data_IF_367646599753
#
_entry.id   IF_367646599753
#
_cell.length_a   1.000
_cell.length_b   1.000
_cell.length_c   1.000
_cell.angle_alpha   90.00
_cell.angle_beta   90.00
_cell.angle_gamma   90.00
#
_symmetry.space_group_name_H-M   'P 1'
#
loop_
_entity.id
_entity.type
_entity.pdbx_description
1 polymer ?
#
# COMPACT_ATOMS: atom_id res chain seq x y z
N UNK A 1 -11.11 22.23 15.16
CA UNK A 1 -11.78 21.14 15.74
C UNK A 1 -12.94 21.17 16.10
N UNK A 2 -13.92 20.71 15.38
CA UNK A 2 -15.18 20.26 16.08
C UNK A 2 -14.87 19.32 17.00
N UNK A 3 -15.41 19.11 18.39
CA UNK A 3 -14.93 18.16 18.92
C UNK A 3 -15.26 17.04 19.71
N UNK A 4 -16.40 16.84 18.61
CA UNK A 4 -17.34 15.67 18.43
C UNK A 4 -17.19 14.80 17.19
N UNK A 5 -16.13 14.81 16.38
CA UNK A 5 -16.42 13.72 15.42
C UNK A 5 -15.92 12.64 16.02
N UNK A 6 -15.96 11.64 15.75
CA UNK A 6 -15.65 10.44 16.28
C UNK A 6 -14.32 9.91 15.71
N UNK A 7 -13.43 9.80 16.43
CA UNK A 7 -12.13 9.47 15.30
C UNK A 7 -12.11 8.01 15.09
N UNK A 8 -11.40 8.04 13.50
CA UNK A 8 -11.06 6.88 13.18
C UNK A 8 -10.12 6.44 13.53
N UNK A 9 -10.44 4.63 13.54
CA UNK A 9 -9.71 3.72 14.28
C UNK A 9 -9.13 3.50 13.15
N UNK A 10 -7.58 3.35 13.22
CA UNK A 10 -6.10 3.11 12.43
C UNK A 10 -5.65 1.90 12.78
N UNK A 11 -5.57 0.54 12.48
CA UNK A 11 -4.80 -0.24 12.69
C UNK A 11 -3.46 -0.95 11.91
N UNK A 12 -2.39 -0.54 12.56
CA UNK A 12 -1.45 -0.97 11.89
C UNK A 12 -0.11 -2.08 11.95
N UNK A 13 -0.63 -3.22 11.59
CA UNK A 13 0.42 -4.75 11.48
C UNK A 13 1.75 -4.40 11.20
N UNK A 14 3.03 -4.88 11.83
CA UNK A 14 4.09 -4.66 12.21
C UNK A 14 4.76 -2.81 12.19
N UNK A 15 3.98 -2.46 13.03
CA UNK A 15 4.29 -1.22 13.30
C UNK A 15 5.47 -0.74 14.07
N UNK A 16 6.17 -1.60 14.86
CA UNK A 16 7.69 -1.04 14.82
C UNK A 16 8.51 -1.78 13.63
N UNK A 17 8.50 -1.94 12.97
CA UNK A 17 9.02 -2.08 11.53
C UNK A 17 9.71 -0.93 11.04
N UNK A 18 9.80 -0.70 9.80
CA UNK A 18 10.32 0.04 8.81
C UNK A 18 9.28 1.14 8.33
N UNK A 19 9.08 0.35 7.56
CA UNK A 19 7.67 0.64 6.72
C UNK A 19 6.26 1.35 8.02
N UNK A 20 6.12 0.58 9.15
CA UNK A 20 4.88 0.93 10.13
C UNK A 20 5.50 2.47 10.68
N UNK A 21 7.29 2.19 11.31
CA UNK A 21 7.16 3.76 12.15
C UNK A 21 7.12 4.98 10.52
N UNK A 22 7.53 4.90 9.53
CA UNK A 22 7.18 5.82 8.16
C UNK A 22 6.30 6.44 7.81
N UNK A 23 4.94 5.61 8.81
CA UNK A 23 3.49 5.71 8.42
C UNK A 23 2.75 6.20 9.74
N UNK A 24 3.20 6.02 10.43
CA UNK A 24 2.56 6.13 11.91
C UNK A 24 2.38 8.09 12.18
N UNK A 25 3.81 8.39 11.79
CA UNK A 25 3.77 10.43 11.95
C UNK A 25 2.93 10.84 11.15
N UNK A 26 3.10 10.09 9.62
CA UNK A 26 2.49 11.38 8.53
C UNK A 26 0.58 10.79 8.59
N UNK A 27 0.48 9.55 9.06
CA UNK A 27 -1.18 9.63 9.73
C UNK A 27 -1.61 9.97 10.88
N UNK A 28 -0.69 10.11 11.74
CA UNK A 28 -0.88 11.47 12.94
C UNK A 28 -0.97 12.88 12.33
N UNK A 29 -0.16 13.38 11.42
CA UNK A 29 0.27 14.49 10.89
C UNK A 29 -1.31 15.06 9.88
N UNK A 30 -2.42 14.17 9.80
CA UNK A 30 -3.19 14.33 9.03
C UNK A 30 -3.26 13.91 7.72
N UNK A 31 -2.08 13.60 6.66
CA UNK A 31 -1.69 13.44 5.59
C UNK A 31 -2.46 12.25 4.86
N UNK A 32 -2.95 10.93 5.19
CA UNK A 32 -4.08 10.04 4.99
C UNK A 32 -4.99 10.11 5.08
N UNK A 33 -6.12 11.02 5.91
CA UNK A 33 -7.24 11.62 5.95
C UNK A 33 -7.44 13.23 5.47
N UNK A 34 -6.89 13.54 6.14
CA UNK A 34 -6.86 15.40 5.34
C UNK A 34 -6.70 15.79 6.72
N UNK A 35 -6.65 17.45 7.13
CA UNK A 35 -6.10 17.86 8.16
C UNK A 35 -7.18 18.04 8.87
N UNK A 36 -8.78 17.66 9.48
CA UNK A 36 -10.13 17.75 9.88
C UNK A 36 -9.65 16.40 10.57
N UNK A 37 -9.63 15.46 10.34
CA UNK A 37 -10.03 13.80 10.50
C UNK A 37 -9.01 13.24 11.75
N UNK A 38 -9.94 13.44 13.11
CA UNK A 38 -9.21 12.75 14.39
C UNK A 38 -8.93 11.42 14.09
N UNK A 39 -8.01 10.61 14.61
CA UNK A 39 -7.19 9.42 14.28
C UNK A 39 -6.93 9.15 15.69
N UNK A 40 -7.32 7.30 15.93
CA UNK A 40 -6.45 6.81 16.92
C UNK A 40 -5.74 5.47 16.50
N UNK A 41 -4.75 5.43 16.84
CA UNK A 41 -3.40 4.53 15.99
C UNK A 41 -3.22 3.02 17.00
N UNK A 42 -3.74 1.74 16.84
CA UNK A 42 -3.42 0.79 17.14
C UNK A 42 -2.20 0.02 16.40
N UNK A 43 -1.14 0.10 17.19
CA UNK A 43 -0.04 -0.29 17.06
C UNK A 43 -0.02 -2.12 17.20
N UNK A 44 -0.41 -3.21 16.14
CA UNK A 44 -0.48 -4.19 16.41
C UNK A 44 0.83 -5.04 16.04
N UNK A 45 1.90 -5.63 16.90
CA UNK A 45 3.15 -6.02 16.75
C UNK A 45 3.02 -7.97 17.03
N UNK A 46 3.87 -8.12 16.92
CA UNK A 46 4.35 -9.76 17.34
C UNK A 46 5.37 -9.25 18.44
N UNK A 47 5.08 -10.48 19.90
CA UNK A 47 6.17 -10.19 20.55
C UNK A 47 7.73 -9.62 20.96
N UNK A 48 7.95 -10.00 19.67
CA UNK A 48 9.62 -9.39 19.29
C UNK A 48 9.66 -7.98 18.73
N UNK A 49 8.39 -7.74 18.35
CA UNK A 49 8.01 -5.78 18.04
C UNK A 49 7.73 -5.54 18.87
N UNK A 50 7.19 -5.84 19.98
CA UNK A 50 6.40 -4.66 20.84
C UNK A 50 7.47 -3.71 20.91
N UNK A 51 8.37 -3.74 22.06
CA UNK A 51 9.87 -2.59 22.25
C UNK A 51 9.77 -1.91 21.58
N UNK A 52 9.98 -2.12 19.98
CA UNK A 52 9.99 -1.37 18.58
C UNK A 52 8.77 -0.32 18.57
N UNK A 53 7.80 -0.56 18.39
CA UNK A 53 6.04 -0.13 18.33
C UNK A 53 5.65 0.69 20.12
N UNK A 54 6.32 0.29 21.00
CA UNK A 54 6.15 1.17 22.42
C UNK A 54 7.24 2.45 22.43
N UNK A 55 8.51 2.29 21.38
CA UNK A 55 9.32 3.53 21.51
C UNK A 55 8.65 3.94 20.30
N UNK A 56 8.18 3.72 19.39
CA UNK A 56 7.34 4.69 18.26
C UNK A 56 6.37 5.40 18.66
N UNK A 57 5.66 4.65 19.97
CA UNK A 57 4.13 5.38 20.64
C UNK A 57 4.81 6.20 21.16
N UNK A 58 6.04 6.42 22.06
CA UNK A 58 6.27 7.49 22.55
C UNK A 58 7.01 8.76 22.14
N UNK A 59 7.67 8.77 20.90
CA UNK A 59 7.64 9.27 19.78
C UNK A 59 6.63 9.84 19.07
N UNK A 60 5.52 9.02 19.16
CA UNK A 60 4.22 9.75 18.85
C UNK A 60 3.93 10.77 19.93
N UNK A 61 3.62 10.14 21.08
CA UNK A 61 3.18 11.14 21.90
C UNK A 61 4.12 12.62 22.05
N UNK A 62 5.20 12.45 21.99
CA UNK A 62 6.29 13.73 21.92
C UNK A 62 6.25 14.52 20.75
N UNK A 63 5.18 14.05 19.26
CA UNK A 63 4.82 14.44 18.13
C UNK A 63 4.18 15.68 18.48
N UNK A 64 3.40 15.42 19.40
CA UNK A 64 2.12 16.55 19.86
C UNK A 64 0.91 16.74 18.28
N UNK A 65 1.01 15.50 18.04
CA UNK A 65 -0.24 15.67 16.87
C UNK A 65 -1.77 15.92 16.98
N UNK A 66 -2.26 17.15 16.74
CA UNK A 66 -3.36 17.36 17.44
C UNK A 66 -4.62 16.77 17.17
N UNK A 67 -4.14 15.87 15.76
CA UNK A 67 -5.41 14.84 15.04
C UNK A 67 -5.41 13.73 15.64
N UNK A 68 -3.89 13.21 16.79
CA UNK A 68 -3.50 11.86 16.97
C UNK A 68 -4.30 12.25 18.53
N UNK A 69 -5.83 11.12 18.84
CA UNK A 69 -6.31 11.15 19.59
C UNK A 69 -5.66 9.90 20.57
N UNK A 70 -5.09 9.19 20.62
CA UNK A 70 -5.06 8.01 20.86
C UNK A 70 -4.03 6.90 20.53
N UNK A 71 -3.14 6.37 21.23
CA UNK A 71 -2.10 5.53 20.89
C UNK A 71 -2.19 4.43 21.40
N UNK A 72 -2.71 2.55 20.84
CA UNK A 72 -2.07 1.77 21.62
C UNK A 72 -1.44 0.61 20.80
N UNK A 73 -0.76 -0.01 22.10
CA UNK A 73 0.21 -1.01 21.46
C UNK A 73 -0.49 -2.01 21.79
N UNK A 74 -0.46 -3.53 21.00
CA UNK A 74 -0.75 -4.95 21.83
C UNK A 74 -0.32 -5.80 20.36
N UNK A 75 -0.25 -7.20 20.92
CA UNK A 75 0.63 -8.08 20.34
C UNK A 75 -0.61 -9.00 20.03
N UNK A 76 -1.89 -8.63 20.69
CA UNK A 76 -3.28 -9.18 20.67
C UNK A 76 -4.47 -8.94 18.98
N UNK A 77 -4.73 -9.60 18.04
CA UNK A 77 -4.96 -9.56 16.94
C UNK A 77 -6.60 -8.98 17.24
N UNK A 78 -7.30 -9.59 18.56
CA UNK A 78 -8.68 -9.22 18.83
C UNK A 78 -8.41 -7.57 19.04
N UNK A 79 -7.87 -7.54 20.30
CA UNK A 79 -7.41 -6.28 20.53
C UNK A 79 -7.22 -5.21 19.59
N UNK A 80 -6.77 -5.55 18.83
CA UNK A 80 -5.82 -5.00 17.62
C UNK A 80 -6.70 -4.14 16.84
N UNK A 81 -7.93 -5.10 16.26
CA UNK A 81 -8.79 -5.18 15.19
C UNK A 81 -10.19 -4.50 16.02
N UNK A 82 -10.21 -4.46 17.14
CA UNK A 82 -11.72 -3.98 18.20
C UNK A 82 -11.78 -2.58 17.33
N UNK A 83 -13.37 -2.35 16.60
CA UNK A 83 -13.97 -1.28 15.79
C UNK A 83 -12.90 -0.43 15.27
N UNK A 84 -11.97 -1.67 14.48
CA UNK A 84 -10.89 -1.07 13.54
C UNK A 84 -11.98 -0.45 12.18
N UNK A 85 -11.48 1.11 11.44
CA UNK A 85 -12.21 1.28 10.31
C UNK A 85 -11.26 1.12 8.83
N UNK A 86 -9.87 1.64 9.43
CA UNK A 86 -8.70 1.28 8.80
C UNK A 86 -7.74 -0.16 8.84
N UNK A 87 -6.86 -1.14 8.19
CA UNK A 87 -6.32 -1.41 8.94
C UNK A 87 -5.49 -1.94 7.67
N UNK A 88 -3.97 -1.47 8.15
CA UNK A 88 -2.72 -1.30 7.27
C UNK A 88 -2.16 -2.90 7.73
N UNK A 89 -1.96 -3.85 6.62
CA UNK A 89 -1.73 -4.87 7.33
C UNK A 89 0.13 -4.94 6.76
N UNK A 90 0.98 -4.52 7.31
CA UNK A 90 2.52 -4.65 6.62
C UNK A 90 2.86 -5.69 7.35
N UNK A 91 2.93 -6.13 8.38
CA UNK A 91 3.83 -7.50 8.95
C UNK A 91 3.62 -8.37 8.32
N UNK A 92 4.85 -9.43 8.06
CA UNK A 92 4.90 -9.95 7.06
C UNK A 92 5.94 -10.99 7.22
N UNK A 93 5.73 -12.08 6.40
CA UNK A 93 7.33 -12.86 6.93
C UNK A 93 7.93 -12.66 5.65
N UNK A 94 9.05 -12.08 5.92
CA UNK A 94 9.99 -12.28 4.44
C UNK A 94 10.21 -13.35 4.03
N UNK A 95 10.28 -13.37 2.68
CA UNK A 95 10.89 -14.43 2.60
C UNK A 95 12.74 -14.33 2.51
N UNK A 96 13.46 -15.91 2.95
CA UNK A 96 14.85 -16.25 3.47
C UNK A 96 15.29 -16.78 2.18
N UNK A 97 16.55 -16.66 2.46
CA UNK A 97 17.75 -18.38 1.70
C UNK A 97 16.81 -19.26 1.88
N UNK A 98 16.95 -20.51 0.65
CA UNK A 98 16.53 -21.87 0.59
C UNK A 98 15.53 -21.59 0.96
N UNK A 99 14.04 -20.69 1.02
CA UNK A 99 12.80 -21.11 1.43
C UNK A 99 12.15 -20.81 -0.13
N UNK A 100 11.32 -22.18 -0.17
CA UNK A 100 10.31 -22.48 -1.50
C UNK A 100 9.24 -21.52 -1.57
N UNK A 101 8.52 -21.31 -2.54
CA UNK A 101 7.50 -20.26 -2.91
C UNK A 101 6.22 -20.80 -1.96
N UNK A 102 6.15 -22.31 -1.98
CA UNK A 102 4.69 -23.12 -1.39
C UNK A 102 5.50 -22.72 0.15
N UNK A 103 6.89 -22.90 1.35
CA UNK A 103 6.55 -22.42 2.47
C UNK A 103 6.29 -21.28 2.76
N UNK A 104 6.94 -19.94 1.81
CA UNK A 104 6.23 -18.98 2.06
C UNK A 104 4.96 -18.54 2.06
N UNK A 105 3.98 -18.98 1.47
CA UNK A 105 2.52 -18.78 1.07
C UNK A 105 2.27 -19.91 2.57
N UNK A 106 2.36 -20.62 2.80
CA UNK A 106 2.28 -21.23 4.21
C UNK A 106 2.58 -20.76 5.21
N UNK A 107 3.78 -20.20 5.16
CA UNK A 107 3.70 -19.09 6.40
C UNK A 107 3.29 -17.90 7.07
N UNK A 108 2.84 -17.33 5.21
CA UNK A 108 2.51 -15.91 5.52
C UNK A 108 0.92 -16.32 5.74
N UNK A 109 0.16 -17.68 5.05
CA UNK A 109 -1.67 -17.90 5.92
C UNK A 109 -1.55 -18.13 7.03
N UNK A 110 -0.64 -18.78 7.90
CA UNK A 110 -0.45 -18.50 9.46
C UNK A 110 0.02 -17.41 9.85
N UNK A 111 -0.49 -16.21 9.37
CA UNK A 111 -0.47 -14.91 9.55
C UNK A 111 -1.65 -14.02 9.10
N UNK A 112 -1.76 -14.28 7.44
CA UNK A 112 -3.03 -13.39 7.28
C UNK A 112 -4.17 -13.87 7.77
N UNK A 113 -4.49 -15.11 7.97
CA UNK A 113 -5.17 -15.91 8.14
C UNK A 113 -5.97 -15.73 9.66
N UNK A 114 -5.61 -15.80 10.35
CA UNK A 114 -5.65 -15.38 11.80
C UNK A 114 -6.39 -14.05 12.12
N UNK A 115 -4.98 -13.35 11.12
CA UNK A 115 -5.62 -11.52 11.03
C UNK A 115 -6.91 -11.38 10.63
N UNK A 116 -7.24 -11.64 8.96
CA UNK A 116 -8.80 -11.98 8.56
C UNK A 116 -9.94 -12.36 9.54
N UNK A 117 -9.53 -13.37 10.47
CA UNK A 117 -10.15 -13.88 11.15
C UNK A 117 -10.69 -12.57 12.63
N UNK A 118 -9.23 -12.18 13.05
CA UNK A 118 -9.52 -11.26 14.06
C UNK A 118 -10.54 -9.96 13.38
N UNK A 119 -10.19 -9.33 11.99
CA UNK A 119 -11.15 -8.12 11.12
C UNK A 119 -12.37 -8.84 11.45
N UNK A 120 -12.68 -9.82 10.46
CA UNK A 120 -14.12 -10.59 10.72
C UNK A 120 -15.05 -10.82 11.94
N UNK A 121 -14.17 -10.80 13.08
CA UNK A 121 -14.94 -10.48 14.11
C UNK A 121 -15.49 -9.48 15.08
N UNK A 122 -14.26 -8.74 14.93
CA UNK A 122 -14.04 -7.70 15.67
C UNK A 122 -13.79 -6.28 14.91
N UNK A 123 -14.30 -6.12 13.81
CA UNK A 123 -13.25 -4.44 13.76
C UNK A 123 -15.08 -3.77 12.87
N UNK A 124 -15.00 -2.87 13.05
CA UNK A 124 -15.81 -1.72 12.76
C UNK A 124 -16.80 -2.53 11.18
N UNK A 125 -18.13 -2.31 11.07
CA UNK A 125 -18.79 -2.62 9.96
C UNK A 125 -18.67 -1.69 8.70
N UNK A 126 -17.76 -0.90 8.51
CA UNK A 126 -17.22 0.12 7.49
C UNK A 126 -15.32 -0.55 7.26
N UNK A 127 -14.89 -1.36 8.07
CA UNK A 127 -13.53 -1.72 7.91
C UNK A 127 -13.11 -1.32 6.55
N UNK A 128 -12.02 -0.81 6.06
CA UNK A 128 -11.25 -1.06 4.91
C UNK A 128 -9.91 -1.84 5.00
N UNK A 129 -9.43 -2.73 4.41
CA UNK A 129 -8.20 -3.40 4.59
C UNK A 129 -7.16 -3.32 3.39
N UNK A 130 -5.68 -2.77 3.42
CA UNK A 130 -4.97 -2.21 2.73
C UNK A 130 -4.13 -3.38 3.07
N UNK A 131 -3.67 -4.79 2.50
CA UNK A 131 -2.57 -5.37 2.51
C UNK A 131 -1.08 -4.83 1.73
N UNK A 132 -0.01 -4.48 2.34
CA UNK A 132 1.34 -4.35 2.35
C UNK A 132 2.04 -5.03 2.29
N UNK A 133 2.25 -6.10 3.20
CA UNK A 133 2.69 -7.11 3.59
C UNK A 133 3.40 -8.07 1.98
N UNK A 134 4.13 -8.78 1.65
CA UNK A 134 4.27 -9.12 0.60
C UNK A 134 4.09 -10.98 1.03
N UNK A 135 3.76 -11.63 0.22
CA UNK A 135 3.12 -11.87 -0.95
C UNK A 135 1.99 -10.89 -0.94
N UNK A 136 1.42 -9.42 -1.23
CA UNK A 136 0.00 -8.64 -1.26
C UNK A 136 -1.15 -9.06 -1.68
N UNK A 137 -1.17 -9.33 -3.07
CA UNK A 137 -2.35 -10.02 -3.57
C UNK A 137 -2.89 -11.20 -3.00
N UNK A 138 -1.65 -12.31 -2.68
CA UNK A 138 -2.62 -13.71 -2.19
C UNK A 138 -2.33 -13.47 -0.57
N UNK A 139 -1.91 -12.56 0.33
CA UNK A 139 -2.36 -11.98 1.75
C UNK A 139 -3.17 -11.54 1.56
N UNK A 140 -4.04 -11.15 0.65
CA UNK A 140 -5.23 -9.88 0.91
C UNK A 140 -6.45 -10.96 0.53
N UNK A 141 -5.63 -12.21 -0.10
CA UNK A 141 -7.34 -12.99 -0.74
C UNK A 141 -7.39 -14.34 0.76
N UNK A 142 -5.93 -14.16 1.17
CA UNK A 142 -6.63 -15.08 2.56
C UNK A 142 -6.78 -14.84 3.49
N UNK A 143 -6.43 -13.24 3.86
CA UNK A 143 -7.14 -12.42 4.78
C UNK A 143 -8.81 -12.13 4.58
N UNK A 144 -9.22 -11.81 3.03
CA UNK A 144 -10.68 -12.18 2.53
C UNK A 144 -11.37 -13.18 3.00
N UNK A 145 -10.54 -14.35 2.40
CA UNK A 145 -11.17 -15.31 2.79
C UNK A 145 -11.41 -16.34 4.26
N UNK A 146 -10.49 -15.56 5.20
CA UNK A 146 -10.74 -15.71 6.43
C UNK A 146 -12.17 -14.77 7.18
N UNK A 147 -12.05 -13.98 6.45
CA UNK A 147 -13.05 -13.14 6.92
C UNK A 147 -14.37 -12.89 6.12
N UNK A 148 -15.35 -13.68 6.04
CA UNK A 148 -16.33 -14.11 5.13
C UNK A 148 -17.79 -13.03 5.18
N UNK A 149 -17.50 -12.40 6.88
CA UNK A 149 -18.79 -11.53 7.12
C UNK A 149 -18.41 -9.92 6.56
N UNK A 150 -17.30 -9.69 6.04
CA UNK A 150 -16.81 -8.45 5.64
C UNK A 150 -16.55 -9.04 4.10
N UNK A 151 -17.28 -7.70 3.43
CA UNK A 151 -17.35 -8.03 1.66
C UNK A 151 -15.72 -7.57 1.43
N UNK A 152 -15.49 -8.80 0.66
CA UNK A 152 -14.20 -9.11 -0.10
C UNK A 152 -13.57 -7.94 -0.84
N UNK A 153 -14.45 -7.13 -1.52
CA UNK A 153 -14.76 -5.02 -2.05
C UNK A 153 -13.61 -4.62 -0.86
N UNK A 154 -13.38 -5.35 0.26
CA UNK A 154 -13.15 -4.05 1.29
C UNK A 154 -11.19 -4.56 1.66
N UNK A 155 -10.95 -5.45 1.06
CA UNK A 155 -9.46 -6.12 1.17
C UNK A 155 -8.98 -5.81 -0.25
N UNK A 156 -7.44 -4.79 -0.28
CA UNK A 156 -6.68 -4.63 -1.27
C UNK A 156 -5.31 -4.95 -0.79
N UNK A 157 -5.17 -5.45 -2.17
CA UNK A 157 -3.49 -5.28 -2.03
C UNK A 157 -2.74 -4.48 -2.56
N UNK A 158 -1.87 -3.43 -1.94
CA UNK A 158 -0.75 -2.39 -2.23
C UNK A 158 0.06 -3.03 -3.71
N UNK A 159 -0.84 -2.20 -5.22
CA UNK A 159 -0.12 -2.04 -6.05
C UNK A 159 0.18 -0.75 -6.26
N UNK A 160 -0.26 0.76 -5.76
CA UNK A 160 0.26 1.88 -5.55
C UNK A 160 1.15 2.08 -5.75
N UNK A 161 2.42 1.22 -5.20
CA UNK A 161 4.07 1.98 -5.36
C UNK A 161 4.29 1.58 -6.83
N UNK A 162 3.95 0.19 -7.40
CA UNK A 162 4.16 0.19 -8.60
C UNK A 162 3.62 1.10 -9.24
N UNK A 163 2.79 1.76 -9.11
CA UNK A 163 1.91 2.79 -9.90
C UNK A 163 2.52 4.12 -9.96
N UNK A 164 2.69 4.54 -8.90
CA UNK A 164 3.46 5.94 -8.47
C UNK A 164 5.11 5.32 -9.44
N UNK A 165 5.89 4.26 -9.20
CA UNK A 165 7.12 3.98 -10.01
C UNK A 165 6.89 4.01 -11.45
N UNK A 166 5.81 3.82 -12.07
CA UNK A 166 5.25 3.59 -13.61
C UNK A 166 5.16 5.40 -13.68
N UNK A 167 4.67 5.84 -13.11
CA UNK A 167 4.42 7.65 -12.64
C UNK A 167 6.06 8.63 -13.04
N UNK A 168 6.71 7.86 -11.90
CA UNK A 168 7.87 8.25 -12.00
C UNK A 168 8.93 8.28 -13.32
N UNK A 169 8.86 7.03 -13.92
CA UNK A 169 9.20 6.62 -15.31
C UNK A 169 9.08 7.32 -16.11
N UNK A 170 7.68 7.10 -16.55
CA UNK A 170 7.00 8.20 -17.78
C UNK A 170 7.60 9.64 -17.29
N UNK A 171 7.15 10.30 -16.19
CA UNK A 171 7.47 11.67 -15.90
C UNK A 171 9.34 11.81 -16.42
N UNK A 172 9.61 10.79 -16.05
CA UNK A 172 11.28 11.61 -16.00
C UNK A 172 12.17 11.11 -17.84
N UNK A 173 10.86 10.34 -18.24
CA UNK A 173 11.40 9.74 -20.05
C UNK A 173 10.70 11.26 -20.25
N UNK A 174 9.83 11.49 -20.65
CA UNK A 174 9.01 13.21 -21.37
C UNK A 174 9.63 14.55 -20.55
N UNK A 175 10.36 14.11 -19.59
CA UNK A 175 11.37 15.63 -18.59
C UNK A 175 9.35 16.84 -18.14
N UNK A 176 8.73 16.21 -17.57
CA UNK A 176 6.97 16.23 -17.22
C UNK A 176 7.18 16.28 -15.73
N UNK A 177 6.59 17.24 -15.17
CA UNK A 177 6.11 16.77 -13.55
C UNK A 177 5.17 15.80 -13.49
N UNK A 178 5.69 14.99 -12.37
CA UNK A 178 4.71 13.59 -12.13
C UNK A 178 3.32 13.76 -12.12
N UNK A 179 2.90 15.53 -11.32
CA UNK A 179 1.45 15.85 -11.48
C UNK A 179 0.75 15.67 -12.89
N UNK A 180 1.53 15.67 -13.92
CA UNK A 180 1.28 15.98 -14.97
C UNK A 180 0.48 14.23 -15.42
N UNK A 181 0.62 13.53 -15.12
CA UNK A 181 0.68 11.96 -15.47
C UNK A 181 -1.14 11.60 -14.91
N UNK A 182 -1.51 11.63 -15.96
CA UNK A 182 -3.07 10.69 -15.24
C UNK A 182 -2.86 9.84 -15.74
N UNK A 183 -4.46 8.67 -15.45
CA UNK A 183 -5.34 7.67 -16.08
C UNK A 183 -3.72 6.26 -16.03
N UNK A 184 -2.47 6.54 -15.56
CA UNK A 184 -1.61 5.40 -15.18
C UNK A 184 -2.27 4.30 -14.65
N UNK A 185 -2.29 3.27 -15.35
CA UNK A 185 -2.73 1.39 -14.87
C UNK A 185 -1.69 0.48 -14.64
N UNK A 186 -1.92 -0.51 -13.24
CA UNK A 186 -0.91 -1.21 -13.06
C UNK A 186 -1.94 -2.88 -13.22
N UNK A 187 -1.57 -3.99 -14.05
CA UNK A 187 -2.25 -4.90 -14.09
C UNK A 187 -1.38 -6.00 -13.41
N UNK A 188 -2.28 -6.78 -12.94
CA UNK A 188 -2.10 -8.08 -12.49
C UNK A 188 -1.63 -8.12 -10.57
N UNK A 189 -0.04 -8.86 -10.62
CA UNK A 189 0.64 -9.37 -9.00
C UNK A 189 1.04 -8.14 -8.91
N UNK A 190 1.57 -7.75 -7.73
CA UNK A 190 2.45 -7.44 -6.69
C UNK A 190 3.50 -7.99 -6.68
N UNK A 191 4.58 -8.13 -7.86
CA UNK A 191 5.69 -8.85 -8.70
C UNK A 191 6.21 -8.57 -9.66
N UNK A 192 7.53 -9.05 -9.66
CA UNK A 192 7.82 -9.20 -11.50
C UNK A 192 6.88 -8.71 -12.71
N UNK A 193 5.89 -9.88 -12.44
CA UNK A 193 4.85 -10.08 -13.87
C UNK A 193 3.93 -8.59 -13.45
N UNK A 194 4.04 -8.30 -13.01
CA UNK A 194 3.03 -6.96 -13.20
C UNK A 194 3.46 -6.50 -14.42
N UNK A 195 2.07 -5.66 -15.32
CA UNK A 195 1.71 -5.01 -15.91
C UNK A 195 1.83 -3.43 -15.76
N UNK A 196 2.87 -2.07 -16.09
CA UNK A 196 2.69 -1.17 -15.92
C UNK A 196 1.90 -0.45 -17.72
N UNK A 197 0.44 -0.34 -17.88
CA UNK A 197 -0.15 0.24 -18.62
C UNK A 197 -0.12 1.68 -19.13
N UNK A 198 0.55 1.98 -20.00
CA UNK A 198 0.52 3.39 -20.89
C UNK A 198 -0.34 3.65 -21.86
N UNK A 199 -1.69 2.17 -22.20
CA UNK A 199 -2.15 2.56 -23.19
C UNK A 199 -3.32 3.76 -22.94
N UNK A 200 -3.92 4.09 -21.91
CA UNK A 200 -4.98 5.26 -21.23
C UNK A 200 -3.93 6.57 -20.80
N UNK A 201 -2.95 6.14 -20.34
CA UNK A 201 -2.42 7.31 -19.43
C UNK A 201 -2.25 8.54 -20.16
N UNK A 202 -2.11 9.49 -19.78
CA UNK A 202 -2.21 10.69 -20.12
C UNK A 202 -0.84 11.70 -19.77
N UNK A 203 -0.78 12.55 -20.65
CA UNK A 203 0.63 13.75 -20.41
C UNK A 203 0.30 14.77 -20.47
N UNK A 204 0.11 15.87 -19.46
CA UNK A 204 -0.91 17.09 -19.96
C UNK A 204 -1.54 17.05 -20.92
N UNK A 205 -3.00 16.21 -20.48
CA UNK A 205 -4.17 15.89 -21.40
C UNK A 205 -3.85 14.97 -22.49
N UNK A 206 -2.58 14.59 -23.08
CA UNK A 206 -2.42 14.25 -24.37
C UNK A 206 -2.10 12.52 -24.05
N UNK A 207 -2.15 11.70 -25.12
CA UNK A 207 -2.23 10.31 -25.05
C UNK A 207 -0.55 10.19 -24.41
N UNK A 208 -0.11 9.11 -23.97
CA UNK A 208 0.85 9.04 -23.30
C UNK A 208 1.57 8.50 -24.53
N UNK A 209 1.68 7.42 -24.97
CA UNK A 209 2.02 6.74 -26.20
C UNK A 209 2.41 7.86 -27.19
N UNK A 210 1.59 8.84 -27.25
CA UNK A 210 1.84 10.14 -28.91
C UNK A 210 3.19 11.06 -28.19
N UNK A 211 2.73 11.45 -26.77
CA UNK A 211 3.79 12.13 -26.26
C UNK A 211 5.31 11.32 -25.88
N UNK A 212 5.22 10.09 -26.25
CA UNK A 212 6.36 9.28 -26.28
C UNK A 212 7.34 8.92 -27.26
N UNK A 213 6.27 9.08 -28.11
CA UNK A 213 6.45 8.40 -29.73
C UNK A 213 7.22 9.67 -30.18
N UNK A 214 6.55 10.74 -29.79
CA UNK A 214 7.36 11.89 -30.31
C UNK A 214 8.70 12.77 -29.83
N UNK A 215 8.70 12.24 -28.49
CA UNK A 215 9.98 12.49 -27.83
C UNK A 215 11.09 11.43 -28.13
N UNK A 216 10.62 10.43 -28.30
CA UNK A 216 11.96 9.33 -28.86
C UNK A 216 12.09 8.35 -29.98
N UNK A 217 11.55 9.45 -30.93
CA UNK A 217 11.61 9.35 -32.85
C UNK A 217 10.81 8.62 -33.67
N UNK A 218 9.63 8.11 -32.80
CA UNK A 218 8.43 7.32 -33.37
C UNK A 218 7.98 6.38 -32.81
N UNK A 219 6.90 5.65 -33.57
CA UNK A 219 6.11 4.74 -32.46
C UNK A 219 6.82 3.90 -32.23
N UNK A 220 7.69 2.88 -32.89
CA UNK A 220 8.17 1.84 -33.04
C UNK A 220 9.68 1.90 -31.76
N UNK A 221 10.31 3.43 -31.67
CA UNK A 221 11.07 3.64 -30.79
C UNK A 221 10.59 3.59 -29.33
N UNK A 222 9.41 4.37 -29.04
CA UNK A 222 8.43 3.84 -27.98
C UNK A 222 7.89 2.75 -27.32
N UNK A 223 7.02 1.74 -28.47
CA UNK A 223 7.21 0.20 -28.30
C UNK A 223 8.70 -0.12 -27.60
N UNK A 224 9.74 0.05 -28.29
CA UNK A 224 11.43 -0.67 -27.85
C UNK A 224 11.48 -0.17 -26.45
N UNK A 225 11.05 0.67 -26.24
CA UNK A 225 11.05 1.44 -24.58
C UNK A 225 10.36 1.10 -23.95
N UNK A 226 9.14 0.96 -24.05
CA UNK A 226 8.39 0.66 -23.36
C UNK A 226 8.46 -0.98 -22.51
N UNK A 227 8.90 -1.70 -23.51
CA UNK A 227 9.10 -3.21 -23.39
C UNK A 227 10.51 -3.65 -22.91
N UNK A 228 11.57 -2.90 -23.07
CA UNK A 228 12.99 -3.47 -22.81
C UNK A 228 13.39 -2.64 -22.23
N UNK A 229 12.88 -1.26 -21.74
CA UNK A 229 13.48 -0.48 -20.72
C UNK A 229 12.51 -0.11 -19.53
N UNK A 230 11.33 0.21 -19.96
CA UNK A 230 10.14 0.59 -18.76
C UNK A 230 9.48 -0.08 -18.10
N UNK A 231 9.03 -1.36 -18.84
CA UNK A 231 8.24 -2.51 -18.18
C UNK A 231 9.54 -3.37 -16.89
N UNK A 232 10.87 -3.17 -17.31
CA UNK A 232 11.48 -4.02 -16.60
C UNK A 232 11.98 -3.45 -15.60
N UNK A 233 12.27 -2.07 -15.63
CA UNK A 233 12.37 -1.13 -14.41
C UNK A 233 11.60 -0.64 -13.89
N UNK A 234 10.13 -0.77 -14.15
CA UNK A 234 9.46 -0.68 -13.05
C UNK A 234 9.69 -2.11 -11.93
N UNK A 235 9.59 -3.02 -12.92
CA UNK A 235 9.42 -4.59 -11.87
C UNK A 235 10.67 -4.33 -11.11
N UNK A 236 11.49 -3.97 -11.45
CA UNK A 236 12.92 -4.47 -10.52
C UNK A 236 13.48 -2.86 -10.23
N UNK A 237 12.60 -2.12 -10.28
CA UNK A 237 13.03 -0.82 -9.16
C UNK A 237 13.32 -0.83 -7.57
N UNK A 238 12.39 -1.74 -7.19
CA UNK A 238 12.97 -2.09 -6.15
C UNK A 238 14.29 -2.91 -5.57
N UNK A 239 14.70 -3.53 -6.10
CA UNK A 239 16.11 -3.70 -6.39
C UNK A 239 17.16 -3.10 -6.60
N UNK A 240 16.85 -2.24 -8.18
CA UNK A 240 17.89 -0.88 -8.14
C UNK A 240 17.73 -0.23 -6.79
N UNK A 241 16.63 0.12 -5.58
CA UNK A 241 16.41 0.89 -4.85
C UNK A 241 17.94 0.11 -4.09
N UNK A 242 17.72 -1.15 -3.61
CA UNK A 242 18.61 -1.80 -2.26
C UNK A 242 19.70 -1.59 -2.72
N UNK A 243 20.20 -2.16 -4.28
CA UNK A 243 21.39 -1.72 -4.59
C UNK A 243 22.28 -0.41 -4.32
N UNK A 244 21.50 0.78 -4.72
CA UNK A 244 21.85 2.15 -3.94
C UNK A 244 22.12 2.26 -2.63
N UNK A 245 20.97 1.92 -1.95
CA UNK A 245 20.19 2.98 -0.66
C UNK A 245 21.20 1.79 0.69
N UNK A 246 21.50 0.05 -0.06
CA UNK A 246 21.86 -0.97 0.83
C UNK A 246 20.25 -1.38 1.90
N UNK A 247 19.07 -0.83 1.47
CA UNK A 247 18.05 -0.70 1.97
C UNK A 247 16.76 -0.38 1.17
N UNK A 248 15.95 -1.53 2.18
CA UNK A 248 14.50 -1.29 1.17
C UNK A 248 14.07 -0.14 0.90
N UNK A 249 13.05 -0.01 0.16
CA UNK A 249 12.31 1.45 -0.44
C UNK A 249 10.96 1.91 0.63
N UNK A 250 11.31 2.31 1.92
CA UNK A 250 10.64 2.36 3.14
C UNK A 250 9.92 3.42 2.83
N UNK A 251 10.59 4.46 2.20
CA UNK A 251 9.64 5.54 2.14
C UNK A 251 8.89 5.85 1.29
N UNK A 252 8.88 5.73 0.25
CA UNK A 252 8.32 5.31 -0.82
C UNK A 252 6.78 4.26 -0.67
N UNK A 253 6.80 3.22 0.27
CA UNK A 253 6.26 2.20 0.05
C UNK A 253 5.14 2.77 1.00
N UNK A 254 5.18 3.54 2.60
CA UNK A 254 4.60 4.72 3.15
C UNK A 254 3.99 5.18 2.46
N UNK A 255 4.66 6.03 1.34
CA UNK A 255 3.48 7.17 0.78
C UNK A 255 2.78 7.09 -0.61
N UNK A 256 2.98 5.65 -0.53
CA UNK A 256 2.21 4.70 -1.65
C UNK A 256 0.45 4.41 -0.62
N UNK A 257 0.81 3.85 0.19
CA UNK A 257 -0.11 3.03 1.22
C UNK A 257 -0.84 3.86 1.70
N UNK A 258 -0.35 5.62 2.25
CA UNK A 258 -1.07 6.54 2.46
C UNK A 258 -1.88 7.22 1.25
N UNK A 259 -1.05 7.45 -0.04
CA UNK A 259 -2.08 7.73 -1.11
C UNK A 259 -3.30 7.15 -1.67
N UNK A 260 -3.16 4.86 -1.43
CA UNK A 260 -4.19 4.19 -1.04
C UNK A 260 -5.19 4.73 -0.88
N UNK A 261 -5.41 4.62 0.88
CA UNK A 261 -6.38 5.08 1.43
C UNK A 261 -6.67 6.00 1.30
N UNK A 262 -6.04 7.44 0.92
CA UNK A 262 -6.19 9.13 0.72
C UNK A 262 -7.16 8.67 -0.19
N UNK A 263 -7.14 8.36 -1.51
CA UNK A 263 -7.65 8.46 -2.93
C UNK A 263 -9.38 7.47 -2.53
N UNK A 264 -8.98 6.07 -2.21
CA UNK A 264 -9.66 5.54 -2.04
C UNK A 264 -10.80 5.76 -0.72
N UNK A 265 -10.65 6.95 -0.31
CA UNK A 265 -11.64 7.80 0.76
C UNK A 265 -12.06 9.17 0.23
N UNK A 266 -11.47 9.54 -0.46
CA UNK A 266 -11.68 10.80 -1.33
C UNK A 266 -12.58 10.81 -2.57
N UNK A 267 -12.42 9.42 -3.03
CA UNK A 267 -13.28 8.93 -4.12
C UNK A 267 -12.32 10.00 -5.32
N UNK A 268 -11.26 10.31 -5.77
CA UNK A 268 -10.92 10.57 -6.84
C UNK A 268 -9.90 10.05 -8.14
N UNK A 269 -9.70 10.42 -9.05
CA UNK A 269 -8.69 10.48 -9.95
C UNK A 269 -8.66 8.31 -10.30
N UNK A 270 -7.66 8.31 -11.59
CA UNK A 270 -7.31 6.63 -11.87
C UNK A 270 -6.29 6.36 -10.69
N UNK A 271 -6.05 5.32 -10.54
CA UNK A 271 -4.77 4.59 -9.81
C UNK A 271 -5.31 3.20 -9.84
N UNK A 272 -4.18 2.64 -9.10
CA UNK A 272 -3.82 1.05 -9.16
C UNK A 272 -4.25 0.39 -7.79
N UNK A 273 -5.17 -0.37 -7.86
CA UNK A 273 -5.24 -1.39 -6.39
C UNK A 273 -5.31 -2.69 -6.83
N UNK A 274 -4.82 -3.92 -6.22
CA UNK A 274 -5.14 -4.80 -6.40
C UNK A 274 -6.37 -5.65 -5.73
N UNK A 275 -7.63 -5.52 -6.35
CA UNK A 275 -8.86 -6.07 -5.45
C UNK A 275 -9.49 -7.23 -6.28
N UNK A 276 -10.71 -7.69 -5.44
CA UNK A 276 -10.73 -8.87 -6.13
C UNK A 276 -11.65 -9.06 -7.00
N UNK A 277 -10.99 -9.79 -8.07
CA UNK A 277 -12.26 -10.16 -9.78
C UNK A 277 -13.15 -10.35 -9.01
N UNK A 278 -14.07 -9.98 -10.28
CA UNK A 278 -15.61 -10.48 -10.69
C UNK A 278 -15.67 -10.86 -12.13
N UNK A 279 -14.80 -10.84 -12.73
CA UNK A 279 -14.67 -11.15 -14.44
C UNK A 279 -14.48 -9.76 -14.88
N UNK A 280 -14.35 -8.73 -14.43
CA UNK A 280 -13.91 -7.33 -15.00
C UNK A 280 -12.73 -7.80 -16.25
N UNK A 281 -12.87 -7.35 -17.42
CA UNK A 281 -11.75 -7.56 -18.22
C UNK A 281 -11.20 -8.93 -18.51
N UNK A 282 -12.39 -10.03 -18.34
CA UNK A 282 -12.46 -11.53 -18.48
C UNK A 282 -10.91 -11.98 -17.31
N UNK A 283 -11.03 -11.43 -16.27
CA UNK A 283 -10.05 -12.22 -15.46
C UNK A 283 -10.43 -13.25 -14.32
#
# INVERSE_FOLDING_TARGET
MAPDATPTTVTITGAGGQIGYALLFRIAAGDMLGPDRPVRLRLLEIPQGMRAAEGAALELMDGAFPLLTDVEVTDDAHAGFDGCNIALLVGARPRTAGMERADLLEANAGIFGPQGAAIGAVAADDVRVLVVGNPANTNALIASASAPDVPAERFAALTRLDHNRAVAQVASALDRPAASIERMTIWGNHSATQFPDVDHALVDGMPARAALAARLGGEDAALTWLDDTFIPRVAKRGAEIIDVRGSSSVGSAAAAAIDHVRDETAGVAWTSAAVVSHGEYGV
#
